data_IF_153570428863
#
_entry.id   IF_153570428863
#
_cell.length_a   1.000
_cell.length_b   1.000
_cell.length_c   1.000
_cell.angle_alpha   90.00
_cell.angle_beta   90.00
_cell.angle_gamma   90.00
#
_symmetry.space_group_name_H-M   'P 1'
#
loop_
_entity.id
_entity.type
_entity.pdbx_description
1 polymer ?
#
# COMPACT_ATOMS: atom_id res chain seq x y z
N UNK A 1 63.27 33.21 -2.61
CA UNK A 1 62.67 34.01 -3.04
C UNK A 1 61.18 33.97 -2.87
N UNK A 2 60.88 34.70 -1.80
CA UNK A 2 59.19 34.61 -1.30
C UNK A 2 58.47 35.79 -2.31
N UNK A 3 57.52 35.25 -2.81
CA UNK A 3 56.13 36.33 -3.42
C UNK A 3 55.23 36.56 -2.37
N UNK A 4 55.22 38.00 -1.76
CA UNK A 4 54.48 38.65 -1.16
C UNK A 4 53.00 38.51 -1.93
N UNK A 5 51.45 38.06 -1.44
CA UNK A 5 50.77 38.39 -1.79
C UNK A 5 50.29 39.39 -1.00
N UNK A 6 50.12 41.06 -2.02
CA UNK A 6 49.42 42.36 -1.16
C UNK A 6 47.71 41.75 -1.12
N UNK A 7 47.23 42.11 -0.09
CA UNK A 7 46.07 42.30 0.60
C UNK A 7 45.23 43.29 -0.08
N UNK A 8 45.39 43.71 -1.36
CA UNK A 8 44.67 44.85 -2.25
C UNK A 8 43.77 44.37 -2.63
N UNK A 9 43.53 42.33 -3.23
CA UNK A 9 42.84 42.12 -3.83
C UNK A 9 41.21 42.11 -3.12
N UNK A 10 41.23 41.67 -1.98
CA UNK A 10 40.54 40.95 -1.57
C UNK A 10 39.27 42.83 -0.72
N UNK A 11 39.29 43.68 -1.55
CA UNK A 11 38.59 44.52 -1.26
C UNK A 11 36.30 44.18 -1.54
N UNK A 12 35.74 44.04 -0.86
CA UNK A 12 34.44 43.54 -0.74
C UNK A 12 34.00 44.43 -2.19
N UNK A 13 33.87 44.36 -3.35
CA UNK A 13 32.77 44.67 -4.49
C UNK A 13 31.87 44.57 -3.71
N UNK A 14 31.08 46.01 -3.47
CA UNK A 14 29.57 46.31 -3.11
C UNK A 14 28.76 45.89 -4.11
N UNK A 15 27.95 44.94 -2.90
CA UNK A 15 26.43 44.38 -3.46
C UNK A 15 25.77 45.75 -4.02
N UNK A 16 25.26 45.22 -5.46
CA UNK A 16 24.27 46.16 -5.61
C UNK A 16 23.17 46.43 -4.61
N UNK A 17 23.06 47.24 -4.09
CA UNK A 17 21.41 47.51 -2.98
C UNK A 17 20.23 47.22 -4.36
N UNK A 18 19.58 46.37 -3.37
CA UNK A 18 18.44 45.91 -3.92
C UNK A 18 17.34 46.14 -5.08
N UNK A 19 17.89 45.74 -6.24
CA UNK A 19 16.87 46.12 -7.63
C UNK A 19 15.74 46.18 -7.40
N UNK A 20 14.66 47.50 -6.97
CA UNK A 20 13.52 47.22 -7.26
C UNK A 20 12.50 46.22 -8.07
N UNK A 21 11.57 45.95 -7.47
CA UNK A 21 10.63 45.07 -8.81
C UNK A 21 9.76 46.17 -10.28
N UNK A 22 10.52 47.47 -9.93
CA UNK A 22 10.48 48.47 -10.89
C UNK A 22 11.51 48.18 -11.83
N UNK A 23 12.76 48.10 -11.66
CA UNK A 23 13.72 47.72 -12.28
C UNK A 23 13.85 46.70 -12.93
N UNK A 24 13.81 45.73 -12.21
CA UNK A 24 13.35 44.26 -12.80
C UNK A 24 12.59 43.96 -14.11
N UNK A 25 11.35 44.77 -14.30
CA UNK A 25 10.02 44.43 -15.04
C UNK A 25 10.41 45.56 -16.24
N UNK A 26 11.63 46.58 -15.73
CA UNK A 26 12.73 47.52 -16.99
C UNK A 26 13.96 46.51 -17.93
N UNK A 27 14.48 45.60 -17.00
CA UNK A 27 15.39 44.97 -17.89
C UNK A 27 15.14 43.72 -18.83
N UNK A 28 13.28 42.99 -18.12
CA UNK A 28 12.36 42.22 -18.54
C UNK A 28 12.69 42.65 -19.64
N UNK A 29 12.01 43.89 -20.54
CA UNK A 29 11.52 44.41 -21.44
C UNK A 29 12.81 44.92 -22.45
N UNK A 30 14.05 45.23 -21.58
CA UNK A 30 14.98 45.62 -22.40
C UNK A 30 15.70 44.36 -23.00
N UNK A 31 15.64 43.66 -22.32
CA UNK A 31 16.40 41.87 -22.85
C UNK A 31 15.63 41.46 -23.74
N UNK A 32 14.26 41.59 -23.93
CA UNK A 32 13.25 41.09 -24.66
C UNK A 32 13.04 39.39 -24.16
N UNK A 33 13.43 39.49 -23.45
CA UNK A 33 12.45 37.76 -22.16
C UNK A 33 11.06 38.15 -22.60
N UNK A 34 10.17 38.43 -23.94
CA UNK A 34 9.38 38.00 -23.90
C UNK A 34 9.36 37.07 -24.11
N UNK A 35 8.55 36.62 -22.92
CA UNK A 35 8.24 34.77 -22.76
C UNK A 35 6.93 34.30 -23.61
N UNK A 36 7.91 34.09 -25.48
CA UNK A 36 6.89 32.71 -26.00
C UNK A 36 6.94 31.78 -25.49
N UNK A 37 7.42 31.66 -24.10
CA UNK A 37 6.75 30.41 -22.98
C UNK A 37 6.56 30.70 -21.60
N UNK A 38 6.10 32.06 -21.15
CA UNK A 38 5.24 32.05 -20.55
C UNK A 38 3.82 31.50 -20.73
N UNK A 39 3.93 30.69 -19.61
CA UNK A 39 3.38 29.82 -18.70
C UNK A 39 1.99 30.66 -18.93
N UNK A 40 1.02 30.59 -19.45
CA UNK A 40 -0.70 30.79 -19.29
C UNK A 40 -0.79 29.90 -18.00
N UNK A 41 -0.30 30.18 -17.11
CA UNK A 41 -0.97 29.41 -15.70
C UNK A 41 -2.15 30.52 -15.64
N UNK A 42 -2.81 29.67 -16.42
CA UNK A 42 -4.73 29.85 -16.09
C UNK A 42 -5.04 30.46 -14.86
N UNK A 43 -5.59 31.39 -14.34
CA UNK A 43 -6.12 31.88 -13.48
C UNK A 43 -6.52 31.07 -12.60
N UNK A 44 -7.00 29.72 -12.59
CA UNK A 44 -7.61 28.99 -11.98
C UNK A 44 -6.65 27.63 -11.25
N UNK A 45 -6.10 27.65 -12.05
CA UNK A 45 -4.81 26.97 -11.37
C UNK A 45 -4.51 27.56 -9.88
N UNK A 46 -3.58 28.97 -10.56
CA UNK A 46 -3.34 29.28 -9.39
C UNK A 46 -4.01 29.46 -8.15
N UNK A 47 -5.87 30.11 -8.35
CA UNK A 47 -6.29 29.92 -7.42
C UNK A 47 -6.63 28.31 -6.31
N UNK A 48 -6.48 27.65 -7.14
CA UNK A 48 -6.75 25.98 -6.68
C UNK A 48 -5.39 25.65 -5.88
N UNK A 49 -3.91 26.25 -6.34
CA UNK A 49 -3.19 26.16 -5.60
C UNK A 49 -3.00 27.02 -4.43
N UNK A 50 -3.48 27.99 -4.17
CA UNK A 50 -3.71 29.09 -2.68
C UNK A 50 -4.42 28.10 -2.22
N UNK A 51 -5.41 28.32 -2.41
CA UNK A 51 -6.57 26.88 -1.45
C UNK A 51 -6.02 25.92 -0.96
N UNK A 52 -5.63 25.23 -1.80
CA UNK A 52 -4.57 23.96 -1.42
C UNK A 52 -3.04 24.38 -0.31
N UNK A 53 -2.50 25.17 -0.77
CA UNK A 53 -1.17 25.50 0.37
C UNK A 53 -1.97 26.01 1.56
N UNK A 54 -2.82 26.83 2.03
CA UNK A 54 -4.23 27.20 2.97
C UNK A 54 -4.59 25.90 3.27
N UNK A 55 -5.20 24.76 3.11
CA UNK A 55 -5.46 23.88 4.11
C UNK A 55 -3.96 22.78 4.56
N UNK A 56 -3.42 22.94 3.89
CA UNK A 56 -1.77 21.99 3.96
C UNK A 56 -1.42 23.16 5.55
N UNK A 57 -1.09 24.31 5.11
CA UNK A 57 -0.78 24.90 6.56
C UNK A 57 -1.65 24.97 7.51
N UNK A 58 -2.96 24.32 7.48
CA UNK A 58 -4.34 24.72 8.50
C UNK A 58 -4.13 23.31 9.21
N UNK A 59 -3.73 21.93 8.20
CA UNK A 59 -3.69 20.76 8.94
C UNK A 59 -2.41 20.39 9.90
N UNK A 60 -0.97 21.09 9.16
CA UNK A 60 -0.08 21.29 10.21
C UNK A 60 0.03 21.89 11.17
N UNK A 61 -0.70 23.16 11.26
CA UNK A 61 -0.89 24.12 12.25
C UNK A 61 -1.64 23.56 13.88
N UNK A 62 -2.86 22.97 13.15
CA UNK A 62 -3.62 21.73 14.06
C UNK A 62 -2.77 20.46 14.53
N UNK A 63 -1.73 19.61 13.79
CA UNK A 63 -1.18 18.55 13.96
C UNK A 63 0.19 19.35 15.20
N UNK A 64 0.86 20.31 14.80
CA UNK A 64 1.67 21.11 15.77
C UNK A 64 1.48 21.37 16.90
N UNK A 65 -0.79 21.34 17.20
CA UNK A 65 -0.79 22.30 18.12
C UNK A 65 -1.08 20.85 19.04
N UNK A 66 -1.47 19.59 18.47
CA UNK A 66 -1.51 18.13 19.16
C UNK A 66 -0.54 17.81 19.49
N UNK A 67 0.77 17.92 18.93
CA UNK A 67 2.38 17.68 19.81
C UNK A 67 2.73 18.53 20.84
N UNK A 68 2.43 19.88 20.51
CA UNK A 68 2.85 20.06 21.76
C UNK A 68 2.00 20.27 23.09
N UNK A 69 1.08 19.93 22.83
CA UNK A 69 0.21 19.29 24.13
C UNK A 69 0.32 17.70 24.14
N UNK A 70 0.79 16.66 23.22
CA UNK A 70 1.39 15.80 23.59
C UNK A 70 2.63 15.39 24.38
N UNK A 71 3.32 16.64 24.12
CA UNK A 71 4.86 16.66 24.47
C UNK A 71 4.96 17.54 25.41
N UNK A 72 4.36 18.42 25.83
CA UNK A 72 4.03 19.47 27.31
C UNK A 72 4.10 18.79 28.08
N UNK A 73 5.71 18.65 29.23
CA UNK A 73 5.66 18.04 29.95
C UNK A 73 4.72 18.83 31.55
N UNK A 74 4.59 19.69 31.48
CA UNK A 74 3.96 20.90 32.62
C UNK A 74 2.77 20.33 32.61
N UNK A 75 1.91 20.29 31.59
CA UNK A 75 0.27 19.73 31.70
C UNK A 75 -0.22 18.95 31.24
N UNK A 76 0.41 17.12 32.27
CA UNK A 76 0.08 15.97 32.02
C UNK A 76 -1.31 15.90 31.47
N UNK A 77 -2.56 16.41 31.98
CA UNK A 77 -3.79 16.16 31.42
C UNK A 77 -3.99 16.48 30.03
N UNK A 78 -3.15 17.54 29.47
CA UNK A 78 -3.30 17.65 27.77
C UNK A 78 -2.85 16.17 27.04
N UNK A 79 -2.32 15.49 27.38
CA UNK A 79 -1.52 14.70 26.35
C UNK A 79 -2.11 13.58 26.31
N UNK A 80 -3.07 13.14 26.81
CA UNK A 80 -4.21 11.76 26.63
C UNK A 80 -5.54 12.67 25.48
N UNK A 81 -5.59 14.17 26.05
CA UNK A 81 -6.52 14.46 25.10
C UNK A 81 -6.02 14.45 23.21
N UNK A 82 -4.50 15.24 23.29
CA UNK A 82 -3.75 15.47 22.15
C UNK A 82 -3.51 14.20 21.32
N UNK A 83 -3.61 12.79 22.01
CA UNK A 83 -3.37 11.60 21.81
C UNK A 83 -4.68 10.97 21.48
N UNK A 84 -5.83 11.15 21.81
CA UNK A 84 -7.12 11.21 21.23
C UNK A 84 -7.50 11.88 19.85
N UNK A 85 -7.21 12.80 19.95
CA UNK A 85 -7.29 13.89 18.87
C UNK A 85 -6.52 13.10 17.79
N UNK A 86 -5.52 12.73 18.09
CA UNK A 86 -4.39 12.57 16.76
C UNK A 86 -4.66 10.94 16.21
N UNK A 87 -5.26 10.26 17.17
CA UNK A 87 -6.29 8.86 17.09
C UNK A 87 -7.37 8.84 16.24
N UNK A 88 -8.02 10.13 16.25
CA UNK A 88 -9.38 10.62 15.29
C UNK A 88 -8.88 10.84 14.22
N UNK A 89 -8.07 11.75 13.87
CA UNK A 89 -7.18 12.18 12.47
C UNK A 89 -6.51 11.43 11.58
N UNK A 90 -6.14 10.30 12.69
CA UNK A 90 -5.50 8.74 12.05
C UNK A 90 -6.13 8.13 11.37
N UNK A 91 -7.37 7.56 11.50
CA UNK A 91 -8.41 6.84 11.66
C UNK A 91 -9.15 7.58 10.67
N UNK A 92 -9.98 8.85 10.63
CA UNK A 92 -10.89 9.39 9.81
C UNK A 92 -10.66 10.55 8.60
N UNK A 93 -9.03 10.69 8.87
CA UNK A 93 -8.54 11.83 7.36
C UNK A 93 -8.23 11.13 6.19
N UNK A 94 -8.87 11.41 4.76
CA UNK A 94 -8.68 11.22 3.53
C UNK A 94 -7.52 11.80 3.04
N UNK A 95 -6.79 13.03 3.43
CA UNK A 95 -5.86 14.11 3.62
C UNK A 95 -4.64 13.21 3.20
N UNK A 96 -3.99 13.01 1.96
CA UNK A 96 -2.27 12.31 2.35
C UNK A 96 -1.35 13.31 3.09
N UNK A 97 -1.63 14.59 2.66
CA UNK A 97 -0.31 15.27 3.40
C UNK A 97 -0.79 15.69 5.30
N UNK A 98 -1.56 15.48 5.49
CA UNK A 98 -1.90 15.33 6.93
C UNK A 98 -1.88 14.57 7.37
N UNK A 99 -1.86 13.03 7.04
CA UNK A 99 -1.62 11.68 7.23
C UNK A 99 -0.11 11.37 6.71
N UNK A 100 0.76 12.07 6.21
CA UNK A 100 2.14 12.48 6.32
C UNK A 100 2.54 13.07 7.26
N UNK A 101 2.37 14.37 7.16
CA UNK A 101 2.68 15.19 8.72
C UNK A 101 2.87 14.83 10.07
N UNK A 102 1.67 13.80 10.10
CA UNK A 102 1.09 13.33 11.58
C UNK A 102 2.41 12.03 11.53
N UNK A 103 2.26 11.52 10.74
CA UNK A 103 3.31 10.33 10.91
C UNK A 103 4.41 10.67 11.19
N UNK A 104 5.11 11.60 10.31
CA UNK A 104 6.58 12.50 10.93
C UNK A 104 6.35 12.89 12.20
N UNK A 105 5.40 13.56 12.72
CA UNK A 105 5.43 14.20 14.12
C UNK A 105 5.38 13.15 15.19
N UNK A 106 4.58 12.21 15.00
CA UNK A 106 4.12 11.18 15.80
C UNK A 106 4.65 9.92 15.77
N UNK A 107 6.09 9.80 14.95
CA UNK A 107 6.55 8.96 14.92
C UNK A 107 7.41 8.15 16.25
N UNK A 108 7.14 8.42 16.85
CA UNK A 108 7.95 7.95 18.36
C UNK A 108 6.31 7.51 19.44
N UNK A 109 5.59 7.43 18.87
CA UNK A 109 3.87 7.50 19.77
C UNK A 109 3.37 5.97 19.01
N UNK A 110 3.65 4.91 19.11
CA UNK A 110 3.38 3.31 18.40
C UNK A 110 1.88 3.57 18.36
N UNK A 111 0.87 3.54 19.46
CA UNK A 111 -0.14 3.87 19.14
C UNK A 111 -1.29 4.75 17.93
N UNK A 112 -0.15 5.98 17.87
CA UNK A 112 -1.18 6.51 16.80
C UNK A 112 -0.33 5.65 15.35
N UNK A 113 1.26 5.53 15.46
CA UNK A 113 1.44 4.73 14.25
C UNK A 113 0.60 3.62 14.17
N UNK A 114 0.13 2.86 14.82
CA UNK A 114 -0.87 1.72 14.77
C UNK A 114 -2.02 2.10 14.00
N UNK A 115 -2.63 3.49 14.49
CA UNK A 115 -3.83 3.62 13.83
C UNK A 115 -3.52 3.97 12.11
N UNK A 116 -2.64 5.36 11.98
CA UNK A 116 -2.24 5.45 10.96
C UNK A 116 -1.89 4.45 10.04
N UNK A 117 -0.75 3.77 10.27
CA UNK A 117 -0.66 2.58 9.54
C UNK A 117 -2.10 1.22 8.91
N UNK A 118 -3.14 1.27 9.48
CA UNK A 118 -4.16 0.66 8.91
C UNK A 118 -4.93 1.81 7.63
N UNK A 119 -4.70 3.00 8.13
CA UNK A 119 -5.69 3.70 7.18
C UNK A 119 -5.45 3.51 5.53
N UNK A 120 -6.59 3.31 5.01
CA UNK A 120 -6.60 3.06 3.47
C UNK A 120 -6.13 4.81 2.74
N UNK A 121 -6.11 5.48 3.20
CA UNK A 121 -5.10 6.85 2.39
C UNK A 121 -4.05 7.30 2.81
N UNK A 122 -3.27 6.22 3.45
CA UNK A 122 -1.95 6.86 4.55
C UNK A 122 -0.74 6.58 3.11
N UNK A 123 0.01 7.48 2.55
CA UNK A 123 0.51 7.55 1.13
C UNK A 123 1.78 6.51 1.53
N UNK A 124 2.12 6.35 0.46
CA UNK A 124 3.62 4.78 0.21
C UNK A 124 4.68 5.76 1.22
N UNK A 125 5.12 7.31 0.65
CA UNK A 125 6.05 7.97 1.69
C UNK A 125 5.83 7.23 3.40
N UNK A 126 4.83 7.31 3.62
CA UNK A 126 4.28 7.43 5.69
C UNK A 126 4.71 5.83 5.16
N UNK A 127 4.53 4.80 4.87
CA UNK A 127 4.22 3.31 4.24
C UNK A 127 5.68 3.06 4.63
N UNK A 128 7.00 3.42 4.21
CA UNK A 128 8.14 3.41 3.31
C UNK A 128 8.57 3.52 4.67
N UNK A 129 7.96 4.97 5.40
CA UNK A 129 8.63 5.51 6.99
C UNK A 129 8.77 4.65 8.05
N UNK A 130 7.73 3.76 8.02
CA UNK A 130 7.02 3.38 9.10
C UNK A 130 8.24 1.74 9.37
N UNK A 131 7.75 0.98 8.08
CA UNK A 131 8.48 -0.18 8.16
C UNK A 131 10.23 0.54 7.72
N UNK A 132 10.48 1.07 8.04
CA UNK A 132 12.43 1.30 7.52
C UNK A 132 12.58 1.65 9.00
N UNK A 133 11.81 2.36 9.86
CA UNK A 133 12.17 2.69 11.44
C UNK A 133 12.14 1.29 11.95
N UNK A 134 13.82 1.39 12.66
CA UNK A 134 14.15 0.00 13.19
C UNK A 134 12.95 -0.24 14.57
N UNK A 135 12.72 0.92 14.92
CA UNK A 135 11.88 0.93 16.40
C UNK A 135 10.38 -0.04 15.81
N UNK A 136 9.76 1.05 15.01
CA UNK A 136 8.44 0.64 14.55
C UNK A 136 8.32 -1.20 13.47
N UNK A 137 9.29 -1.19 13.10
CA UNK A 137 9.22 -2.54 12.09
C UNK A 137 9.54 -3.94 13.94
N UNK A 138 10.07 -3.32 14.53
CA UNK A 138 10.22 -4.24 15.83
C UNK A 138 9.30 -4.37 16.46
N UNK A 139 7.88 -3.76 16.24
CA UNK A 139 6.77 -3.48 17.06
C UNK A 139 6.05 -4.23 15.99
N UNK A 140 5.65 -5.55 16.45
CA UNK A 140 4.67 -6.19 15.94
C UNK A 140 3.43 -5.93 15.41
N UNK A 141 2.80 -5.23 16.94
CA UNK A 141 1.36 -4.83 16.60
C UNK A 141 1.64 -3.43 15.81
N UNK A 142 2.30 -2.87 15.41
CA UNK A 142 2.38 -1.67 13.85
C UNK A 142 2.83 -2.49 12.59
N UNK A 143 3.41 -3.50 12.63
CA UNK A 143 3.80 -4.23 11.40
C UNK A 143 2.15 -4.96 10.83
N UNK A 144 1.65 -5.35 11.86
CA UNK A 144 0.09 -6.34 11.73
C UNK A 144 -0.40 -4.88 11.12
N UNK A 145 -0.91 -4.25 11.71
CA UNK A 145 -1.73 -2.96 11.18
C UNK A 145 -1.47 -2.68 9.67
N UNK A 146 0.01 -2.66 9.60
CA UNK A 146 0.56 -2.24 8.34
C UNK A 146 0.07 -2.82 7.08
N UNK A 147 0.72 -4.69 7.34
CA UNK A 147 0.44 -5.64 6.83
C UNK A 147 -1.23 -5.47 6.28
N UNK A 148 -1.88 -5.41 6.93
CA UNK A 148 -3.46 -5.52 7.30
C UNK A 148 -3.91 -3.88 6.43
N UNK A 149 -3.09 -3.59 6.05
CA UNK A 149 -3.61 -2.21 4.93
C UNK A 149 -4.12 -1.82 3.57
N UNK A 150 -5.42 -2.06 3.18
CA UNK A 150 -5.39 -2.17 1.56
C UNK A 150 -4.55 -1.49 0.44
N UNK A 151 -4.11 -0.03 0.94
CA UNK A 151 -3.90 0.52 -0.26
C UNK A 151 -1.74 0.34 0.42
N UNK A 152 -2.07 -0.62 0.66
CA UNK A 152 -0.03 -1.09 0.71
C UNK A 152 0.71 -1.85 -0.70
N UNK A 153 1.87 -1.22 -0.91
CA UNK A 153 2.12 -1.14 -2.41
C UNK A 153 2.58 -2.19 -2.65
N UNK A 154 2.47 -3.45 -3.74
CA UNK A 154 3.26 -4.72 -4.07
C UNK A 154 5.04 -4.35 -4.13
N UNK A 155 6.01 -3.77 -3.93
CA UNK A 155 7.21 -3.49 -3.76
C UNK A 155 7.63 -3.64 -2.13
N UNK A 156 6.78 -2.74 -1.02
CA UNK A 156 7.08 -3.20 0.10
C UNK A 156 6.19 -4.05 0.56
N UNK A 157 5.00 -4.89 -0.23
CA UNK A 157 4.23 -6.17 0.71
C UNK A 157 6.39 -7.10 0.29
N UNK A 158 6.69 -7.02 -1.03
CA UNK A 158 7.72 -8.08 -0.99
C UNK A 158 8.86 -8.19 -0.03
N UNK A 159 8.98 -6.63 0.34
CA UNK A 159 10.18 -6.34 1.11
C UNK A 159 9.71 -6.62 2.87
N UNK A 160 8.41 -7.08 3.03
CA UNK A 160 8.10 -7.09 4.66
C UNK A 160 7.63 -8.85 4.52
N UNK A 161 7.47 -9.14 3.69
CA UNK A 161 7.70 -10.77 3.50
C UNK A 161 8.98 -11.31 3.39
N UNK A 162 9.60 -10.87 2.97
CA UNK A 162 11.11 -11.57 3.38
C UNK A 162 11.93 -10.65 4.58
N UNK A 163 11.66 -9.48 5.14
CA UNK A 163 12.12 -9.63 6.45
C UNK A 163 11.03 -9.61 7.46
N UNK A 164 9.82 -9.74 7.45
CA UNK A 164 9.28 -10.45 8.92
C UNK A 164 9.40 -11.82 9.01
N UNK A 165 9.68 -11.86 9.86
CA UNK A 165 9.80 -13.44 10.52
C UNK A 165 8.03 -13.38 11.36
N UNK A 166 7.49 -12.43 11.64
CA UNK A 166 5.87 -12.78 12.42
C UNK A 166 5.14 -13.46 10.75
N UNK A 167 4.33 -15.04 11.13
CA UNK A 167 3.63 -15.59 10.85
C UNK A 167 2.09 -14.71 10.21
N UNK A 168 1.88 -14.11 11.10
CA UNK A 168 0.34 -13.16 11.17
C UNK A 168 0.93 -11.85 10.05
N UNK A 169 1.82 -11.25 10.27
CA UNK A 169 2.31 -9.91 9.11
C UNK A 169 2.09 -10.64 7.62
N UNK A 170 3.13 -11.57 7.58
CA UNK A 170 3.42 -12.42 6.23
C UNK A 170 1.85 -13.13 5.75
N UNK A 171 1.31 -13.64 6.21
CA UNK A 171 -0.43 -13.82 5.94
C UNK A 171 -1.19 -12.66 5.93
N UNK A 172 -1.72 -11.41 6.43
CA UNK A 172 -2.29 -10.68 6.32
C UNK A 172 -1.76 -9.51 4.83
N UNK A 173 -0.15 -9.89 4.57
CA UNK A 173 0.53 -9.36 3.31
C UNK A 173 0.21 -10.21 2.07
N UNK A 174 0.03 -11.59 2.07
CA UNK A 174 -0.67 -12.69 1.01
C UNK A 174 -1.60 -12.41 0.78
N UNK A 175 -2.67 -12.07 1.77
CA UNK A 175 -4.62 -11.94 2.02
C UNK A 175 -4.37 -11.16 0.76
N UNK A 176 -3.76 -9.72 1.58
CA UNK A 176 -4.38 -8.84 1.02
C UNK A 176 -3.46 -8.33 -0.60
N UNK A 177 -2.61 -9.18 -1.09
CA UNK A 177 -1.89 -9.17 -2.40
C UNK A 177 -2.92 -10.28 -3.12
N UNK A 178 -3.29 -11.03 -2.54
CA UNK A 178 -4.42 -12.02 -3.23
C UNK A 178 -6.10 -11.70 -3.69
N UNK A 179 -6.51 -10.37 -2.30
CA UNK A 179 -7.46 -10.11 -2.81
C UNK A 179 -7.39 -8.42 -3.93
N UNK A 180 -6.12 -8.02 -3.85
CA UNK A 180 -5.64 -7.60 -5.03
C UNK A 180 -5.80 -8.01 -6.40
N UNK A 181 -4.98 -8.68 -6.49
CA UNK A 181 -4.95 -9.45 -7.37
C UNK A 181 -6.52 -10.27 -7.99
N UNK A 182 -6.99 -11.04 -7.36
CA UNK A 182 -8.89 -11.29 -7.83
C UNK A 182 -9.28 -9.67 -8.80
N UNK A 183 -8.79 -8.43 -8.04
CA UNK A 183 -9.53 -7.13 -9.46
C UNK A 183 -8.40 -6.76 -10.28
N UNK A 184 -7.64 -6.89 -9.90
CA UNK A 184 -6.24 -6.76 -11.18
C UNK A 184 -6.84 -6.75 -12.49
N UNK A 185 -6.91 -6.20 -13.69
CA UNK A 185 -6.99 -6.60 -14.69
C UNK A 185 -6.57 -7.69 -15.75
N UNK A 186 -5.20 -7.24 -15.64
CA UNK A 186 -4.55 -7.98 -16.16
C UNK A 186 -3.27 -9.00 -15.26
N UNK A 187 -3.14 -10.31 -16.17
CA UNK A 187 -2.35 -11.34 -15.07
C UNK A 187 -1.13 -10.73 -15.05
N UNK A 188 -0.41 -9.54 -15.63
CA UNK A 188 1.00 -8.67 -15.59
C UNK A 188 1.07 -7.95 -14.07
N UNK A 189 0.11 -8.03 -13.43
CA UNK A 189 -0.27 -7.11 -12.43
C UNK A 189 1.39 -7.77 -11.52
N UNK A 190 1.46 -6.44 -10.49
CA UNK A 190 2.54 -7.57 -9.63
C UNK A 190 2.14 -8.24 -8.26
N UNK A 191 0.91 -7.84 -7.94
CA UNK A 191 -0.25 -8.51 -6.71
C UNK A 191 -0.29 -9.75 -7.77
N UNK A 192 -0.55 -10.12 -8.88
CA UNK A 192 -0.58 -11.61 -9.32
C UNK A 192 0.87 -12.21 -9.50
N UNK A 193 1.40 -11.94 -9.69
CA UNK A 193 2.88 -12.16 -10.03
C UNK A 193 3.35 -12.69 -8.30
N UNK A 194 3.32 -11.52 -7.41
CA UNK A 194 3.13 -12.22 -6.09
C UNK A 194 3.39 -13.17 -5.60
N UNK A 195 1.55 -13.49 -6.04
CA UNK A 195 0.55 -14.89 -5.47
C UNK A 195 1.12 -15.98 -6.39
N UNK A 196 1.46 -15.72 -7.48
CA UNK A 196 2.24 -16.86 -8.08
C UNK A 196 3.53 -17.08 -7.53
N UNK A 197 4.55 -16.58 -7.19
CA UNK A 197 5.86 -16.59 -6.58
C UNK A 197 5.58 -17.33 -4.85
N UNK A 198 4.41 -16.75 -4.44
CA UNK A 198 4.06 -17.06 -2.76
C UNK A 198 3.62 -18.41 -3.15
N UNK A 199 2.59 -18.80 -3.69
CA UNK A 199 2.21 -20.31 -4.34
C UNK A 199 3.29 -21.05 -4.37
N UNK A 200 4.17 -20.99 -5.19
CA UNK A 200 4.97 -21.80 -6.16
C UNK A 200 6.19 -22.19 -5.10
N UNK A 201 6.87 -21.57 -4.61
CA UNK A 201 8.03 -20.82 -3.75
C UNK A 201 7.73 -21.51 -2.20
N UNK A 202 6.87 -20.90 -1.47
CA UNK A 202 6.54 -21.03 0.27
C UNK A 202 6.27 -22.27 0.15
N UNK A 203 7.22 -23.10 1.58
CA UNK A 203 7.25 -23.82 2.33
C UNK A 203 5.73 -23.68 2.86
N UNK A 204 5.64 -23.25 3.71
CA UNK A 204 4.48 -22.52 4.55
C UNK A 204 3.09 -22.67 4.16
N UNK A 205 2.35 -23.94 4.52
CA UNK A 205 1.44 -24.09 4.05
C UNK A 205 0.29 -22.68 4.13
N UNK A 206 0.38 -22.36 5.14
CA UNK A 206 -1.06 -20.95 5.44
C UNK A 206 -0.44 -20.19 4.55
N UNK A 207 0.44 -19.33 4.51
CA UNK A 207 0.94 -18.43 3.03
C UNK A 207 0.31 -18.80 2.07
N UNK A 208 0.92 -20.30 1.79
CA UNK A 208 0.30 -20.70 -0.05
C UNK A 208 -1.16 -20.66 -0.35
N UNK A 209 -1.87 -21.56 0.93
CA UNK A 209 -3.28 -21.13 1.01
C UNK A 209 -3.93 -19.58 0.99
N UNK A 210 -3.31 -19.04 1.51
CA UNK A 210 -3.86 -17.24 1.99
C UNK A 210 -3.68 -16.62 0.35
N UNK A 211 -2.54 -16.69 -0.53
CA UNK A 211 -1.77 -16.53 -1.95
C UNK A 211 -2.50 -17.55 -2.93
N UNK A 212 -3.16 -18.39 -2.85
CA UNK A 212 -3.96 -19.21 -3.63
C UNK A 212 -5.14 -18.73 -4.33
N UNK A 213 -6.07 -17.75 -4.22
CA UNK A 213 -7.17 -17.23 -4.39
C UNK A 213 -6.84 -16.44 -5.41
N UNK A 214 -5.94 -15.37 -5.17
CA UNK A 214 -5.04 -14.60 -6.48
C UNK A 214 -3.89 -15.26 -7.50
N UNK A 215 -3.72 -16.47 -7.12
CA UNK A 215 -2.62 -16.79 -8.21
C UNK A 215 -3.53 -17.38 -10.03
N UNK A 216 -2.94 -16.41 -10.89
CA UNK A 216 -3.28 -16.63 -12.45
C UNK A 216 -2.17 -17.98 -13.01
N UNK A 217 -1.35 -17.85 -12.67
CA UNK A 217 -0.56 -18.38 -13.27
C UNK A 217 -1.23 -20.45 -13.01
N UNK A 218 -1.64 -21.02 -14.66
CA UNK A 218 -1.92 -22.57 -14.57
C UNK A 218 -1.19 -23.48 -14.18
N UNK A 219 0.32 -23.47 -14.69
CA UNK A 219 1.44 -24.27 -13.99
C UNK A 219 1.28 -24.66 -12.52
N UNK A 220 1.36 -23.53 -12.03
CA UNK A 220 1.54 -23.14 -10.52
C UNK A 220 0.12 -23.99 -10.23
N UNK A 221 -1.51 -23.65 -10.27
CA UNK A 221 -2.32 -24.39 -9.58
C UNK A 221 -2.45 -26.10 -10.37
N UNK A 222 -1.76 -26.30 -11.41
CA UNK A 222 -1.73 -27.97 -11.73
C UNK A 222 -0.63 -28.51 -10.98
N UNK A 223 0.55 -27.46 -10.48
CA UNK A 223 1.34 -27.89 -9.84
C UNK A 223 0.68 -28.75 -8.56
N UNK A 224 -0.04 -27.47 -8.00
CA UNK A 224 -0.82 -27.83 -6.42
C UNK A 224 -1.63 -28.54 -6.80
N UNK A 225 -1.96 -28.85 -7.34
CA UNK A 225 -3.76 -29.84 -7.45
C UNK A 225 -2.71 -31.32 -8.10
N UNK A 226 -1.71 -31.54 -8.47
CA UNK A 226 -1.55 -32.96 -8.30
C UNK A 226 -0.45 -33.62 -7.02
N UNK A 227 0.44 -32.24 -6.44
CA UNK A 227 1.24 -32.73 -5.66
C UNK A 227 0.27 -32.92 -4.29
N UNK A 228 -0.61 -32.73 -4.18
CA UNK A 228 -1.19 -32.16 -2.94
C UNK A 228 -2.21 -33.49 -2.58
N UNK A 229 -2.42 -34.20 -1.64
CA UNK A 229 -2.77 -35.42 -1.22
C UNK A 229 -4.30 -35.00 -0.30
N UNK A 230 -5.15 -35.97 -0.55
CA UNK A 230 -6.46 -35.17 -0.03
C UNK A 230 -6.50 -35.50 1.13
N UNK A 231 -5.75 -35.63 2.33
CA UNK A 231 -5.59 -35.74 3.89
C UNK A 231 -5.13 -34.22 4.59
N UNK A 232 -3.94 -33.97 3.60
CA UNK A 232 -2.99 -32.63 4.21
C UNK A 232 -3.08 -31.62 3.24
N UNK A 233 -3.25 -31.90 2.55
CA UNK A 233 -3.71 -30.82 1.32
C UNK A 233 -4.93 -29.73 0.96
N UNK A 234 -6.08 -30.65 1.68
CA UNK A 234 -7.53 -30.65 1.14
C UNK A 234 -7.99 -29.60 0.87
N UNK A 235 -7.85 -28.56 2.09
CA UNK A 235 -7.91 -26.90 1.93
C UNK A 235 -7.56 -25.92 0.54
N UNK A 236 -6.36 -27.07 0.18
CA UNK A 236 -5.41 -26.58 -0.87
C UNK A 236 -6.00 -26.30 -2.09
N UNK A 237 -6.41 -27.95 -2.21
CA UNK A 237 -7.52 -28.21 -3.43
C UNK A 237 -8.97 -27.52 -3.60
N UNK A 238 -9.61 -27.43 -1.95
CA UNK A 238 -10.69 -26.39 -1.98
C UNK A 238 -10.07 -24.81 -2.72
N UNK A 239 -9.00 -24.60 -2.37
CA UNK A 239 -8.65 -23.16 -2.52
C UNK A 239 -8.38 -22.80 -4.46
N UNK A 240 -7.96 -24.05 -4.55
CA UNK A 240 -7.91 -24.51 -6.27
C UNK A 240 -9.31 -24.46 -6.85
N UNK A 241 -10.05 -25.29 -6.04
CA UNK A 241 -10.99 -25.30 -6.63
C UNK A 241 -12.50 -24.03 -7.05
N UNK A 242 -12.14 -23.44 -5.59
CA UNK A 242 -12.95 -21.85 -5.65
C UNK A 242 -12.21 -20.91 -6.84
N UNK A 243 -11.24 -20.74 -6.99
CA UNK A 243 -10.23 -20.02 -7.48
C UNK A 243 -10.50 -19.84 -9.29
N UNK A 244 -10.93 -18.61 -9.86
CA UNK A 244 -12.02 -18.77 -11.00
C UNK A 244 -10.55 -18.79 -12.07
N UNK A 245 -9.80 -18.37 -11.86
CA UNK A 245 -8.42 -18.73 -13.00
C UNK A 245 -7.89 -19.79 -13.42
N UNK A 246 -8.40 -21.45 -12.45
CA UNK A 246 -7.98 -22.39 -12.16
C UNK A 246 -8.47 -22.88 -13.84
N UNK A 247 -6.94 -23.89 -14.50
CA UNK A 247 -7.68 -24.14 -15.97
C UNK A 247 -8.45 -25.30 -15.52
N UNK A 248 -9.62 -25.22 -17.02
CA UNK A 248 -10.79 -26.57 -16.80
C UNK A 248 -10.47 -27.90 -16.92
N UNK A 249 -9.44 -28.18 -17.24
CA UNK A 249 -8.34 -29.27 -17.00
C UNK A 249 -8.18 -29.96 -15.84
N UNK A 250 -7.62 -29.05 -15.33
CA UNK A 250 -7.93 -29.04 -13.26
C UNK A 250 -8.81 -29.04 -13.07
N UNK A 251 -9.93 -28.32 -13.06
CA UNK A 251 -11.39 -27.95 -12.29
C UNK A 251 -12.51 -29.95 -12.71
N UNK A 252 -12.11 -29.92 -14.15
CA UNK A 252 -12.61 -31.29 -14.48
C UNK A 252 -11.78 -32.50 -13.91
N UNK A 253 -10.53 -32.70 -13.76
CA UNK A 253 -9.71 -34.09 -12.79
C UNK A 253 -10.80 -33.66 -11.29
N UNK A 254 -10.26 -32.70 -10.78
CA UNK A 254 -10.97 -32.61 -9.59
C UNK A 254 -12.52 -32.90 -9.54
N UNK A 255 -13.51 -32.31 -10.15
CA UNK A 255 -14.61 -33.03 -10.48
C UNK A 255 -14.64 -34.66 -10.18
N UNK A 256 -13.72 -34.96 -11.29
CA UNK A 256 -14.34 -36.38 -11.44
C UNK A 256 -13.60 -37.74 -10.72
N UNK A 257 -13.22 -37.38 -9.59
CA UNK A 257 -12.55 -37.75 -8.55
C UNK A 257 -12.97 -39.04 -7.97
N UNK A 258 -12.55 -40.03 -7.98
CA UNK A 258 -13.13 -41.46 -7.56
C UNK A 258 -14.14 -41.47 -6.45
N UNK A 259 -15.00 -42.14 -6.74
CA UNK A 259 -16.33 -42.21 -5.08
C UNK A 259 -15.28 -42.61 -3.70
N UNK A 260 -14.22 -43.42 -4.02
CA UNK A 260 -13.66 -43.63 -2.68
C UNK A 260 -13.29 -42.27 -2.03
N UNK A 261 -12.20 -41.47 -2.47
CA UNK A 261 -11.44 -40.56 -2.49
C UNK A 261 -12.65 -39.32 -1.93
N UNK A 262 -13.88 -39.03 -2.76
CA UNK A 262 -14.79 -38.13 -2.47
C UNK A 262 -15.26 -38.36 -1.21
N UNK A 263 -15.60 -39.85 -0.39
CA UNK A 263 -16.06 -39.76 0.77
C UNK A 263 -14.82 -39.35 1.46
N UNK A 264 -13.42 -39.56 1.00
CA UNK A 264 -12.11 -39.10 2.31
C UNK A 264 -12.28 -37.19 2.72
N UNK A 265 -12.84 -36.64 1.01
CA UNK A 265 -12.79 -35.54 1.21
C UNK A 265 -13.96 -34.90 2.03
N UNK A 266 -15.54 -35.75 2.36
CA UNK A 266 -16.55 -35.47 2.92
C UNK A 266 -16.38 -35.42 4.49
N UNK A 267 -15.08 -36.63 5.10
CA UNK A 267 -14.86 -37.16 5.67
C UNK A 267 -13.84 -35.73 7.06
N UNK A 268 -13.46 -35.38 6.02
CA UNK A 268 -12.95 -34.12 6.22
C UNK A 268 -13.51 -32.84 6.34
N UNK A 269 -14.77 -32.55 5.80
CA UNK A 269 -15.55 -31.63 5.65
C UNK A 269 -15.25 -30.88 4.06
N UNK A 270 -14.57 -31.18 3.75
CA UNK A 270 -14.09 -30.72 2.12
C UNK A 270 -14.88 -31.21 1.12
N UNK A 271 -15.33 -30.05 0.30
CA UNK A 271 -16.23 -30.10 -0.50
C UNK A 271 -15.36 -30.40 -2.15
N UNK A 272 -14.34 -30.27 -2.07
CA UNK A 272 -13.49 -29.98 -3.55
C UNK A 272 -14.35 -30.35 -4.66
N UNK A 273 -14.58 -31.17 -5.08
CA UNK A 273 -15.56 -31.77 -6.16
C UNK A 273 -17.05 -31.10 -6.65
N UNK A 274 -17.81 -30.61 -5.45
CA UNK A 274 -19.03 -29.88 -5.96
C UNK A 274 -18.45 -28.44 -5.90
N UNK A 275 -17.20 -27.76 -5.29
CA UNK A 275 -16.27 -26.54 -5.36
C UNK A 275 -15.99 -26.64 -7.17
N UNK A 276 -15.33 -27.56 -7.18
CA UNK A 276 -14.56 -27.88 -8.90
C UNK A 276 -16.09 -27.94 -9.68
N UNK A 277 -17.21 -28.66 -9.69
CA UNK A 277 -18.20 -28.40 -10.37
C UNK A 277 -18.71 -27.55 -10.46
N UNK A 278 -18.62 -26.46 -9.45
CA UNK A 278 -19.52 -24.77 -9.52
C UNK A 278 -18.63 -24.30 -10.14
N UNK A 279 -17.66 -23.66 -9.95
CA UNK A 279 -16.85 -22.77 -10.93
C UNK A 279 -16.74 -23.14 -12.35
N UNK A 280 -16.46 -25.00 -12.43
CA UNK A 280 -16.65 -24.82 -14.06
C UNK A 280 -17.86 -24.26 -14.84
N UNK A 281 -19.24 -24.30 -14.03
CA UNK A 281 -20.76 -24.17 -14.56
C UNK A 281 -20.27 -22.80 -14.27
N UNK A 282 -19.58 -21.96 -13.62
CA UNK A 282 -19.42 -20.28 -13.61
C UNK A 282 -18.76 -20.03 -14.94
N UNK A 283 -17.51 -20.48 -15.14
CA UNK A 283 -16.63 -20.46 -16.47
C UNK A 283 -17.54 -20.37 -17.62
N UNK A 284 -18.64 -21.37 -17.55
CA UNK A 284 -19.02 -22.17 -19.21
C UNK A 284 -20.15 -21.17 -19.20
N UNK A 285 -21.45 -20.54 -18.27
CA UNK A 285 -21.95 -19.53 -18.30
C UNK A 285 -21.97 -18.38 -17.74
N UNK A 286 -20.63 -17.38 -17.82
CA UNK A 286 -20.80 -16.44 -17.50
C UNK A 286 -21.84 -15.26 -17.11
N UNK A 287 -22.87 -15.58 -17.66
CA UNK A 287 -24.14 -14.76 -17.71
C UNK A 287 -25.31 -15.18 -16.39
N UNK A 288 -24.07 -15.95 -15.89
CA UNK A 288 -25.73 -16.01 -13.92
C UNK A 288 -25.61 -15.23 -13.06
N UNK A 289 -26.75 -14.98 -12.28
CA UNK A 289 -27.45 -13.64 -11.87
C UNK A 289 -26.48 -12.89 -10.20
N UNK A 290 -25.07 -13.36 -10.19
CA UNK A 290 -24.48 -12.68 -9.69
C UNK A 290 -23.21 -11.53 -10.25
N UNK A 291 -23.02 -12.13 -11.49
CA UNK A 291 -22.46 -11.29 -12.22
C UNK A 291 -22.94 -9.68 -12.35
N UNK A 292 -24.01 -9.14 -12.23
CA UNK A 292 -24.49 -8.09 -12.54
C UNK A 292 -24.29 -6.74 -11.09
N UNK A 293 -23.63 -7.35 -9.57
CA UNK A 293 -23.15 -6.46 -8.80
C UNK A 293 -21.96 -6.10 -8.97
N UNK A 294 -20.76 -6.68 -9.74
CA UNK A 294 -19.68 -5.92 -9.81
C UNK A 294 -19.35 -5.08 -10.63
N UNK A 295 -20.59 -4.75 -11.47
CA UNK A 295 -20.64 -3.65 -12.66
C UNK A 295 -20.98 -2.24 -12.11
N UNK A 296 -22.06 -2.43 -11.01
CA UNK A 296 -22.15 -1.14 -10.65
C UNK A 296 -21.36 -0.31 -9.27
N UNK A 297 -20.02 -0.72 -9.54
CA UNK A 297 -19.06 0.28 -8.75
C UNK A 297 -18.13 0.92 -9.22
N UNK A 298 -18.28 1.02 -11.08
CA UNK A 298 -17.07 1.65 -11.50
C UNK A 298 -17.52 2.95 -11.84
#
# INVERSE_FOLDING_TARGET
MNPSLSAAEFAPTSAPAYISFADMGGLIRQRHLYADSALQVDGRRFGAATVGAMRMAQAEEAINRLVTAARDREKPKGRPQAIREALRVAKDSDDPHELHYLTSMFINEPTVIKELAKNPHLPEKSQRVIANDATLAANVHVMRSLASNPSLQPELMRDLLNSSEDSIVRYEIAHNAALKSRFAPDADSPYVKLCDELADTTYDNALRLAALPGVRDADVLRKVARTRDVVFGARELEAVADNIHTPVDVLADMANVPKSRKMLHAAFGVTVAQKAARTLVELRHPEGPGAGMEAALT
#
